data_IF_063611367854
#
_entry.id   IF_063611367854
#
_cell.length_a   1.000
_cell.length_b   1.000
_cell.length_c   1.000
_cell.angle_alpha   90.00
_cell.angle_beta   90.00
_cell.angle_gamma   90.00
#
_symmetry.space_group_name_H-M   'P 1'
#
loop_
_entity.id
_entity.type
_entity.pdbx_description
1 polymer ?
#
# COMPACT_ATOMS: atom_id res chain seq x y z
N UNK A 1 2.25 -3.23 -31.72
CA UNK A 1 2.07 -2.29 -30.86
C UNK A 1 1.22 -1.24 -30.75
N UNK A 2 0.28 -1.34 -30.19
CA UNK A 2 -0.83 -0.14 -29.67
C UNK A 2 -0.59 0.80 -29.26
N UNK A 3 -0.49 2.08 -29.80
CA UNK A 3 -0.47 3.36 -29.13
C UNK A 3 -1.51 3.55 -28.23
N UNK A 4 -1.05 4.07 -26.44
CA UNK A 4 -2.21 4.35 -26.05
C UNK A 4 -2.56 5.77 -26.26
N UNK A 5 -3.80 5.49 -26.95
CA UNK A 5 -3.78 7.40 -27.26
C UNK A 5 -4.24 7.73 -25.85
N UNK A 6 -3.96 8.62 -25.20
CA UNK A 6 -4.33 8.95 -24.31
C UNK A 6 -5.85 9.94 -24.46
N UNK A 7 -6.84 8.98 -23.81
CA UNK A 7 -7.91 9.66 -23.68
C UNK A 7 -7.76 10.63 -22.53
N UNK A 8 -8.19 11.83 -22.57
CA UNK A 8 -8.56 13.12 -21.73
C UNK A 8 -9.90 12.52 -21.35
N UNK A 9 -10.23 11.68 -20.34
CA UNK A 9 -11.70 11.55 -19.69
C UNK A 9 -11.44 13.31 -18.99
N UNK A 10 -12.86 13.87 -20.06
CA UNK A 10 -12.66 15.37 -19.43
C UNK A 10 -13.98 15.00 -17.99
N UNK A 11 -13.48 14.55 -17.05
CA UNK A 11 -13.86 14.56 -15.65
C UNK A 11 -14.85 15.29 -15.13
N UNK A 12 -15.25 15.84 -14.06
CA UNK A 12 -15.84 16.85 -13.44
C UNK A 12 -14.32 17.98 -13.04
N UNK A 13 -14.78 19.14 -13.09
CA UNK A 13 -13.43 20.38 -13.20
C UNK A 13 -12.79 19.74 -11.34
N UNK A 14 -13.72 19.42 -10.77
CA UNK A 14 -13.28 18.96 -9.02
C UNK A 14 -14.18 17.45 -8.72
N UNK A 15 -12.75 17.03 -8.44
CA UNK A 15 -12.95 15.23 -7.94
C UNK A 15 -13.84 15.30 -6.18
N UNK A 16 -15.07 15.64 -6.23
CA UNK A 16 -15.35 15.86 -5.10
C UNK A 16 -15.45 14.37 -4.08
N UNK A 17 -15.49 13.32 -4.49
CA UNK A 17 -15.47 12.19 -3.63
C UNK A 17 -14.08 11.97 -3.09
N UNK A 18 -13.21 12.85 -3.84
CA UNK A 18 -11.39 12.56 -3.78
C UNK A 18 -11.22 13.59 -1.86
N UNK A 19 -11.67 14.66 -2.30
CA UNK A 19 -11.64 15.74 -1.66
C UNK A 19 -12.46 15.23 -0.35
N UNK A 20 -14.17 14.93 -0.12
CA UNK A 20 -14.49 14.43 0.81
C UNK A 20 -13.55 13.20 1.88
N UNK A 21 -12.87 12.75 0.70
CA UNK A 21 -12.19 11.10 1.64
C UNK A 21 -11.09 12.16 2.39
N UNK A 22 -10.14 13.30 1.46
CA UNK A 22 -9.36 13.68 2.29
C UNK A 22 -9.74 14.23 3.65
N UNK A 23 -10.84 14.97 3.24
CA UNK A 23 -11.26 16.29 4.57
C UNK A 23 -11.97 14.47 5.94
N UNK A 24 -12.27 13.31 5.63
CA UNK A 24 -12.84 12.40 6.14
C UNK A 24 -11.30 11.45 6.84
N UNK A 25 -10.26 11.10 6.12
CA UNK A 25 -9.32 10.47 6.95
C UNK A 25 -8.83 11.45 8.18
N UNK A 26 -8.48 12.75 7.43
CA UNK A 26 -8.32 13.35 8.57
C UNK A 26 -8.60 14.01 9.65
N UNK A 27 -10.09 13.97 9.43
CA UNK A 27 -10.93 14.69 10.35
C UNK A 27 -11.41 13.36 11.18
N UNK A 28 -10.94 12.22 10.95
CA UNK A 28 -11.73 11.06 11.55
C UNK A 28 -10.36 11.10 12.62
N UNK A 29 -9.22 11.38 11.96
CA UNK A 29 -7.96 11.08 12.84
C UNK A 29 -8.23 12.05 14.22
N UNK A 30 -8.15 13.43 13.62
CA UNK A 30 -8.09 14.32 14.35
C UNK A 30 -9.73 13.92 15.63
N UNK A 31 -10.55 13.68 14.82
CA UNK A 31 -11.91 13.51 16.30
C UNK A 31 -11.21 12.13 16.95
N UNK A 32 -11.02 11.25 16.63
CA UNK A 32 -10.17 10.38 17.43
C UNK A 32 -9.20 10.35 17.98
N UNK A 33 -8.20 11.49 18.34
CA UNK A 33 -7.51 11.51 19.30
C UNK A 33 -8.13 12.61 19.82
N UNK A 34 -9.00 13.56 19.55
CA UNK A 34 -9.41 14.53 20.39
C UNK A 34 -10.27 13.96 21.36
N UNK A 35 -11.38 12.99 20.95
CA UNK A 35 -11.88 11.98 22.26
C UNK A 35 -11.35 10.77 22.25
N UNK A 36 -10.37 10.44 22.42
CA UNK A 36 -9.55 9.22 22.43
C UNK A 36 -10.07 8.86 24.05
N UNK A 37 -10.19 9.65 24.96
CA UNK A 37 -10.58 9.27 26.37
C UNK A 37 -11.46 9.23 26.78
N UNK A 38 -12.10 10.04 26.00
CA UNK A 38 -13.84 9.52 25.60
C UNK A 38 -14.53 8.28 25.74
N UNK A 39 -13.88 7.41 24.64
CA UNK A 39 -14.32 6.20 24.22
C UNK A 39 -13.94 5.17 24.89
N UNK A 40 -14.64 4.15 24.67
CA UNK A 40 -14.70 2.48 25.55
C UNK A 40 -13.28 2.74 25.15
N UNK A 41 -12.76 1.31 26.51
CA UNK A 41 -11.66 0.74 26.07
C UNK A 41 -11.29 0.16 24.54
N UNK A 42 -10.29 0.52 24.00
CA UNK A 42 -9.76 0.11 22.83
C UNK A 42 -10.31 0.47 21.09
N UNK A 43 -11.69 1.04 21.67
CA UNK A 43 -12.42 1.29 20.35
C UNK A 43 -11.79 2.62 19.68
N UNK A 44 -11.14 3.59 20.61
CA UNK A 44 -10.08 4.38 19.99
C UNK A 44 -8.73 4.32 19.10
N UNK A 45 -8.08 3.29 19.62
CA UNK A 45 -7.19 2.56 19.12
C UNK A 45 -7.00 1.99 17.82
N UNK A 46 -8.74 0.92 17.86
CA UNK A 46 -9.06 0.28 16.61
C UNK A 46 -9.10 1.34 15.52
N UNK A 47 -10.41 2.19 15.90
CA UNK A 47 -10.83 3.60 14.84
C UNK A 47 -9.65 3.89 14.46
N UNK A 48 -8.15 4.66 14.91
CA UNK A 48 -6.86 5.28 14.76
C UNK A 48 -6.35 3.98 13.65
N UNK A 49 -6.30 2.39 14.05
CA UNK A 49 -5.65 1.51 13.01
C UNK A 49 -6.10 1.41 11.33
N UNK A 50 -7.57 1.32 11.89
CA UNK A 50 -8.58 1.59 10.46
C UNK A 50 -7.89 2.91 9.99
N UNK A 51 -8.33 4.10 9.91
CA UNK A 51 -7.92 5.66 9.94
C UNK A 51 -6.54 5.50 9.51
N UNK A 52 -5.61 4.97 9.68
CA UNK A 52 -4.08 4.98 9.63
C UNK A 52 -4.03 4.06 8.37
N UNK A 53 -4.47 3.04 8.42
CA UNK A 53 -4.81 2.02 6.88
C UNK A 53 -5.58 2.76 5.94
N UNK A 54 -5.98 3.38 6.30
CA UNK A 54 -7.44 4.42 5.32
C UNK A 54 -6.73 5.54 4.84
N UNK A 55 -5.61 6.59 5.67
CA UNK A 55 -4.70 7.00 5.22
C UNK A 55 -3.54 6.68 4.09
N UNK A 56 -2.93 5.31 4.12
CA UNK A 56 -2.10 4.54 3.27
C UNK A 56 -2.48 5.04 2.17
N UNK A 57 -4.14 4.17 2.26
CA UNK A 57 -5.06 4.30 1.15
C UNK A 57 -4.93 5.72 -0.08
N UNK A 58 -5.31 6.57 0.72
CA UNK A 58 -5.57 8.06 0.54
C UNK A 58 -3.93 7.93 -0.08
N UNK A 59 -2.99 7.69 0.42
CA UNK A 59 -1.82 8.42 -0.15
C UNK A 59 -1.26 7.39 -1.50
N UNK A 60 -1.76 6.64 -1.52
CA UNK A 60 -1.69 5.41 -2.76
C UNK A 60 -2.91 6.63 -4.26
N UNK A 61 -3.79 7.03 -4.02
CA UNK A 61 -4.64 7.91 -4.94
C UNK A 61 -3.93 8.99 -5.08
N UNK A 62 -3.58 10.17 -4.12
CA UNK A 62 -2.77 11.43 -3.90
C UNK A 62 -1.22 11.26 -4.96
N UNK A 63 -0.64 9.60 -5.40
CA UNK A 63 0.34 9.79 -5.79
C UNK A 63 0.10 9.55 -7.01
N UNK A 64 -1.14 8.96 -7.48
CA UNK A 64 -1.50 8.82 -9.04
C UNK A 64 -2.20 10.56 -9.46
N UNK A 65 -2.36 11.18 -9.15
CA UNK A 65 -2.46 12.57 -9.33
C UNK A 65 -3.81 12.91 -8.66
N UNK A 66 -4.39 12.50 -8.11
CA UNK A 66 -6.05 12.69 -7.36
C UNK A 66 -5.94 13.92 -5.90
N UNK A 67 -6.82 14.78 -5.62
CA UNK A 67 -7.87 15.04 -6.44
C UNK A 67 -7.56 15.94 -7.33
N UNK A 68 -6.26 16.54 -7.38
CA UNK A 68 -5.84 17.40 -8.92
C UNK A 68 -5.14 17.19 -9.71
N UNK A 69 -4.50 18.40 -10.35
CA UNK A 69 -3.38 18.05 -11.60
C UNK A 69 -2.29 19.02 -11.15
N UNK A 70 -2.38 19.40 -9.48
CA UNK A 70 -0.94 19.59 -8.98
C UNK A 70 -0.28 18.88 -7.71
N UNK A 71 0.78 18.30 -8.41
CA UNK A 71 1.31 17.50 -7.94
C UNK A 71 2.03 18.05 -6.40
N UNK A 72 2.10 19.28 -6.04
CA UNK A 72 2.37 19.75 -4.84
C UNK A 72 1.30 19.67 -3.65
N UNK A 73 0.30 20.21 -4.71
CA UNK A 73 -0.94 19.88 -3.86
C UNK A 73 -1.62 18.67 -3.62
N UNK A 74 -1.41 17.74 -4.08
CA UNK A 74 -2.03 16.31 -3.84
C UNK A 74 -0.68 15.85 -3.37
N UNK A 75 0.49 16.25 -2.89
CA UNK A 75 1.67 16.28 -1.97
C UNK A 75 1.49 16.57 -0.78
N UNK A 76 0.81 17.95 -0.36
CA UNK A 76 0.86 18.31 0.91
C UNK A 76 -0.19 17.56 1.36
N UNK A 77 -1.42 16.94 0.73
CA UNK A 77 -1.89 16.06 1.74
C UNK A 77 -1.33 14.72 1.96
N UNK A 78 -0.86 14.12 1.13
CA UNK A 78 0.49 12.95 1.39
C UNK A 78 1.19 12.93 2.50
N UNK A 79 2.02 14.23 2.85
CA UNK A 79 3.39 14.11 3.27
C UNK A 79 2.80 14.37 5.00
N UNK A 80 1.45 14.13 5.47
CA UNK A 80 0.99 14.71 7.05
C UNK A 80 1.35 12.97 7.34
N UNK A 81 2.34 12.96 8.86
CA UNK A 81 2.93 11.52 8.64
C UNK A 81 1.82 10.52 9.84
N UNK A 82 0.40 10.21 9.67
CA UNK A 82 -0.47 9.18 10.15
C UNK A 82 0.52 8.10 10.11
N UNK A 83 0.91 7.56 9.18
CA UNK A 83 1.29 6.17 8.89
C UNK A 83 2.72 6.20 8.95
N UNK A 84 3.35 7.02 10.07
CA UNK A 84 4.69 7.34 10.71
C UNK A 84 5.90 6.90 10.36
N UNK A 85 5.90 5.57 8.76
CA UNK A 85 7.26 4.91 9.23
C UNK A 85 8.28 5.72 7.82
N UNK A 86 7.82 6.04 7.09
CA UNK A 86 8.92 6.64 6.38
C UNK A 86 7.99 7.82 4.98
N UNK A 87 8.45 8.75 4.55
CA UNK A 87 8.34 9.74 3.67
C UNK A 87 7.47 9.33 2.69
N UNK A 88 6.36 10.08 2.60
CA UNK A 88 5.37 9.95 1.21
C UNK A 88 6.17 9.71 0.50
N UNK A 89 7.31 10.69 -0.03
CA UNK A 89 7.68 10.26 -1.47
C UNK A 89 8.49 9.07 -1.68
N UNK A 90 9.14 8.13 -1.14
CA UNK A 90 9.73 7.02 -0.83
C UNK A 90 8.72 6.42 -1.33
N UNK A 91 7.29 6.38 -0.81
CA UNK A 91 6.21 5.69 -1.19
C UNK A 91 6.16 5.86 -2.90
N UNK A 92 5.87 7.20 -2.75
CA UNK A 92 5.17 7.59 -4.42
C UNK A 92 6.24 6.97 -4.99
N UNK A 93 7.29 7.42 -5.24
CA UNK A 93 8.53 6.64 -6.32
C UNK A 93 8.64 5.47 -6.15
N UNK A 94 8.27 4.67 -5.37
CA UNK A 94 8.65 2.98 -5.27
C UNK A 94 7.32 2.78 -6.37
N UNK A 95 6.31 3.41 -5.55
CA UNK A 95 4.97 2.48 -6.35
C UNK A 95 5.02 2.86 -8.09
N UNK A 96 5.17 4.21 -8.30
CA UNK A 96 5.01 4.50 -9.39
C UNK A 96 6.04 4.17 -10.33
N UNK A 97 7.84 3.43 -10.24
CA UNK A 97 8.50 2.46 -10.35
C UNK A 97 7.87 0.95 -10.65
N UNK A 98 7.14 0.93 -9.77
CA UNK A 98 6.01 -0.83 -9.72
C UNK A 98 4.95 -0.48 -11.31
N UNK A 99 4.55 0.65 -11.23
CA UNK A 99 3.81 0.76 -12.29
C UNK A 99 4.60 1.18 -14.09
N UNK A 100 5.57 0.87 -14.11
CA UNK A 100 6.13 0.79 -15.18
C UNK A 100 6.10 0.06 -16.02
N UNK A 101 5.51 -1.74 -15.32
CA UNK A 101 5.94 -2.61 -16.33
C UNK A 101 6.25 -4.09 -16.29
N UNK A 102 6.60 -4.16 -17.06
CA UNK A 102 6.76 -5.77 -17.59
C UNK A 102 7.55 -6.68 -16.44
N UNK A 103 8.23 -5.63 -15.56
CA UNK A 103 8.70 -6.52 -14.61
C UNK A 103 8.38 -6.57 -13.47
N UNK A 104 6.66 -6.69 -13.05
CA UNK A 104 6.05 -6.71 -12.38
C UNK A 104 6.68 -8.45 -11.76
N UNK A 105 6.81 -8.59 -10.11
CA UNK A 105 7.10 -9.61 -9.58
C UNK A 105 8.43 -10.19 -9.76
N UNK A 106 9.06 -9.60 -10.83
CA UNK A 106 10.67 -9.67 -10.97
C UNK A 106 11.67 -9.27 -9.72
N UNK A 107 12.24 -10.48 -8.68
CA UNK A 107 13.08 -10.12 -7.70
C UNK A 107 14.03 -9.02 -7.79
N UNK A 108 14.02 -8.04 -6.90
CA UNK A 108 15.13 -7.18 -7.49
C UNK A 108 14.94 -5.95 -8.54
N UNK A 109 13.72 -6.40 -9.05
CA UNK A 109 13.69 -5.15 -9.98
C UNK A 109 12.31 -4.21 -9.81
N UNK A 110 11.10 -5.55 -8.97
CA UNK A 110 10.14 -4.92 -8.85
C UNK A 110 10.39 -4.35 -7.42
N UNK A 111 10.13 -3.34 -7.12
CA UNK A 111 10.23 -2.51 -5.90
C UNK A 111 8.99 -3.01 -5.04
N UNK A 112 8.00 -3.35 -5.33
CA UNK A 112 6.55 -3.97 -4.30
C UNK A 112 6.83 -5.81 -4.52
N UNK A 113 7.64 -6.27 -5.59
CA UNK A 113 8.26 -7.78 -5.77
C UNK A 113 8.19 -8.49 -4.64
N UNK A 114 7.81 -9.80 -4.12
CA UNK A 114 7.25 -10.09 -2.82
C UNK A 114 8.29 -11.79 -3.27
N UNK A 115 8.91 -12.06 -4.23
CA UNK A 115 9.71 -12.86 -5.20
C UNK A 115 10.95 -13.12 -4.97
N UNK A 116 11.43 -13.85 -4.57
CA UNK A 116 13.01 -14.28 -4.42
C UNK A 116 13.67 -15.14 -5.73
N UNK A 117 14.48 -15.08 -6.07
CA UNK A 117 15.21 -15.94 -6.99
C UNK A 117 15.60 -17.83 -6.18
N UNK A 118 15.64 -18.05 -7.66
CA UNK A 118 15.71 -19.62 -6.96
C UNK A 118 17.46 -19.67 -6.10
N UNK A 119 18.21 -19.09 -7.07
CA UNK A 119 19.94 -19.21 -6.59
C UNK A 119 19.89 -18.22 -4.83
N UNK A 120 19.52 -16.96 -4.87
CA UNK A 120 19.36 -16.32 -3.69
C UNK A 120 18.31 -17.26 -2.43
N UNK A 121 17.28 -17.79 -3.15
CA UNK A 121 16.56 -18.84 -1.99
C UNK A 121 17.72 -19.97 -1.60
N UNK A 122 18.11 -21.01 -2.37
CA UNK A 122 19.08 -21.98 -1.96
C UNK A 122 20.30 -21.72 -1.20
N UNK A 123 20.71 -20.39 -1.08
CA UNK A 123 22.41 -20.03 -1.03
C UNK A 123 22.05 -19.30 0.60
N UNK A 124 20.47 -18.97 0.83
CA UNK A 124 19.85 -18.14 1.80
C UNK A 124 20.41 -18.89 3.09
N UNK A 125 20.27 -18.92 4.50
CA UNK A 125 20.69 -19.32 5.62
C UNK A 125 19.06 -20.05 5.65
N UNK A 126 18.53 -20.80 6.52
CA UNK A 126 17.94 -22.21 6.97
C UNK A 126 16.74 -20.58 7.35
N UNK A 127 16.82 -19.87 8.40
CA UNK A 127 16.12 -18.98 9.31
C UNK A 127 15.68 -17.97 8.12
N UNK A 128 15.78 -17.33 7.00
CA UNK A 128 15.78 -16.72 6.01
C UNK A 128 15.09 -17.07 5.00
N UNK A 129 15.02 -18.49 4.67
CA UNK A 129 13.90 -19.27 4.03
C UNK A 129 12.52 -19.26 4.35
N UNK A 130 12.82 -19.76 5.88
CA UNK A 130 11.56 -19.76 6.56
C UNK A 130 10.95 -18.89 6.47
N UNK A 131 11.59 -17.69 7.15
CA UNK A 131 10.67 -16.04 6.50
C UNK A 131 10.08 -15.94 5.57
N UNK A 132 10.84 -16.30 4.46
CA UNK A 132 10.06 -15.95 2.98
C UNK A 132 8.75 -16.89 2.77
N UNK A 133 8.88 -18.38 3.53
CA UNK A 133 7.98 -18.42 3.73
C UNK A 133 6.95 -18.02 4.32
N UNK A 134 6.93 -17.67 5.82
CA UNK A 134 6.01 -16.74 6.32
C UNK A 134 5.45 -16.07 5.83
N UNK A 135 6.46 -14.93 5.31
CA UNK A 135 5.68 -14.04 4.54
C UNK A 135 5.03 -14.68 3.02
N UNK A 136 4.64 -15.30 3.17
CA UNK A 136 3.52 -15.47 1.77
C UNK A 136 2.45 -16.38 2.88
N UNK A 137 2.39 -16.38 3.86
CA UNK A 137 0.90 -16.16 4.74
C UNK A 137 0.38 -15.38 5.12
N UNK A 138 -0.66 -15.41 5.40
CA UNK A 138 -1.88 -13.96 5.96
C UNK A 138 -1.01 -13.33 7.18
N UNK A 139 -1.06 -13.99 7.94
CA UNK A 139 -0.07 -13.48 9.29
C UNK A 139 1.12 -13.28 9.52
N UNK A 140 2.06 -14.15 8.74
CA UNK A 140 3.50 -13.71 8.22
C UNK A 140 3.47 -12.17 7.68
N UNK A 141 2.67 -12.19 6.50
CA UNK A 141 2.69 -10.55 6.16
C UNK A 141 2.43 -9.61 7.09
N UNK A 142 0.81 -9.87 8.06
CA UNK A 142 0.91 -9.28 8.86
C UNK A 142 1.76 -8.88 9.81
N UNK A 143 2.54 -9.36 10.28
CA UNK A 143 3.12 -9.49 11.75
C UNK A 143 4.71 -8.98 11.41
N UNK A 144 5.17 -10.50 10.09
CA UNK A 144 6.39 -9.88 9.72
C UNK A 144 6.80 -8.49 8.63
N UNK A 145 5.82 -8.32 7.79
CA UNK A 145 5.82 -7.79 6.81
C UNK A 145 6.49 -6.14 7.00
N UNK A 146 5.35 -5.53 8.01
CA UNK A 146 5.70 -3.68 8.66
C UNK A 146 7.59 -3.96 8.69
N UNK A 147 7.70 -4.76 9.69
CA UNK A 147 8.95 -4.75 10.35
C UNK A 147 10.18 -4.98 9.42
N UNK A 148 10.04 -5.52 8.05
CA UNK A 148 10.89 -5.65 7.31
C UNK A 148 10.48 -4.25 6.07
N UNK A 149 9.39 -3.99 5.82
CA UNK A 149 9.30 -2.64 4.80
C UNK A 149 9.77 -1.53 6.28
N UNK A 150 9.99 -1.30 7.23
CA UNK A 150 10.39 -0.66 7.98
C UNK A 150 11.98 -0.19 7.89
N UNK A 151 12.43 -1.61 8.30
CA UNK A 151 13.93 -2.10 8.41
C UNK A 151 14.57 -1.39 6.90
N UNK A 152 13.97 -1.92 6.14
CA UNK A 152 14.24 -1.54 4.73
C UNK A 152 14.21 -0.23 4.44
N UNK A 153 13.39 0.28 4.71
CA UNK A 153 13.34 1.97 4.45
C UNK A 153 14.59 2.99 5.31
N UNK A 154 14.51 1.92 7.07
CA UNK A 154 15.71 2.87 7.49
C UNK A 154 17.71 2.35 6.95
N UNK A 155 17.28 0.83 6.64
CA UNK A 155 18.59 0.64 5.78
C UNK A 155 18.96 1.56 4.34
N UNK A 156 18.10 2.08 3.64
CA UNK A 156 18.56 2.48 2.84
C UNK A 156 18.62 4.03 2.94
N UNK A 157 17.92 4.75 3.87
CA UNK A 157 18.86 5.92 4.64
C UNK A 157 19.85 5.79 5.06
N UNK A 158 20.45 4.87 5.67
CA UNK A 158 21.70 4.75 6.31
C UNK A 158 22.40 4.47 5.02
N UNK A 159 22.05 3.73 4.35
CA UNK A 159 22.99 3.27 3.32
C UNK A 159 23.14 4.73 2.14
N UNK A 160 22.10 5.58 2.23
CA UNK A 160 22.28 6.81 1.66
C UNK A 160 23.10 7.56 2.17
N UNK A 161 23.15 7.98 3.32
CA UNK A 161 24.01 8.93 4.34
C UNK A 161 25.24 8.04 4.13
N UNK A 162 25.49 7.51 3.99
CA UNK A 162 27.13 6.80 3.41
C UNK A 162 27.61 7.00 2.56
N UNK A 163 26.64 6.68 1.43
CA UNK A 163 27.06 7.23 -0.03
C UNK A 163 27.12 8.35 0.04
N UNK A 164 26.79 9.77 1.32
CA UNK A 164 26.62 10.57 0.70
C UNK A 164 25.34 11.04 -0.57
N UNK A 165 24.58 9.99 -0.73
CA UNK A 165 23.31 10.30 -1.52
C UNK A 165 22.35 11.00 -0.48
N UNK A 166 22.16 12.33 -0.95
CA UNK A 166 21.08 13.18 -0.18
C UNK A 166 19.65 13.38 -0.55
N UNK A 167 19.46 12.24 -1.93
CA UNK A 167 18.08 12.71 -3.17
C UNK A 167 16.91 12.63 -1.92
N UNK A 168 16.52 11.89 -1.03
CA UNK A 168 15.60 11.57 -0.14
C UNK A 168 15.89 12.21 1.23
N UNK A 169 16.81 13.16 1.35
CA UNK A 169 16.74 13.75 2.73
C UNK A 169 16.28 15.02 3.21
N UNK A 170 15.98 15.86 2.24
CA UNK A 170 14.88 16.44 2.64
C UNK A 170 13.38 16.55 2.86
N UNK A 171 13.37 15.29 1.96
CA UNK A 171 11.89 14.60 2.62
C UNK A 171 11.44 14.16 3.85
N UNK A 172 12.78 12.85 4.43
CA UNK A 172 13.01 12.99 5.40
C UNK A 172 13.23 13.54 6.51
N UNK A 173 13.83 14.99 6.57
CA UNK A 173 13.73 16.52 7.91
C UNK A 173 12.21 16.38 7.68
N UNK A 174 11.64 16.47 6.30
CA UNK A 174 10.30 17.36 6.38
C UNK A 174 9.26 15.56 7.18
N UNK A 175 9.82 15.00 7.13
CA UNK A 175 8.46 13.90 7.59
C UNK A 175 9.20 13.71 8.79
N UNK A 176 10.21 13.97 9.78
CA UNK A 176 10.64 13.95 11.07
C UNK A 176 10.07 15.41 11.61
N UNK A 177 10.37 16.62 10.89
CA UNK A 177 9.75 17.94 11.40
C UNK A 177 8.05 17.70 11.64
N UNK A 178 7.79 17.01 10.63
CA UNK A 178 6.42 16.98 10.61
C UNK A 178 5.74 15.57 12.12
N UNK A 179 6.48 14.57 11.95
CA UNK A 179 6.09 13.49 13.49
C UNK A 179 6.17 14.12 14.08
N UNK A 180 7.70 14.29 14.82
CA UNK A 180 7.69 14.50 16.11
C UNK A 180 7.12 15.59 16.75
N UNK A 181 6.25 16.87 16.35
CA UNK A 181 4.98 17.45 17.00
C UNK A 181 3.87 16.67 16.96
N UNK A 182 3.52 16.11 15.97
CA UNK A 182 2.17 15.18 15.91
C UNK A 182 1.98 13.75 16.85
N UNK A 183 3.44 13.49 17.04
CA UNK A 183 3.42 12.49 18.15
C UNK A 183 3.58 13.25 19.46
N UNK A 184 4.32 14.30 19.87
CA UNK A 184 3.93 15.03 21.10
C UNK A 184 2.14 15.29 21.35
N UNK A 185 1.93 15.86 20.43
CA UNK A 185 0.47 16.11 20.46
C UNK A 185 -0.42 15.40 20.98
N UNK A 186 0.13 14.00 20.08
CA UNK A 186 -1.06 12.80 19.85
C UNK A 186 -1.10 12.41 21.98
N UNK A 187 -0.06 12.43 22.27
CA UNK A 187 0.35 11.82 24.03
C UNK A 187 -0.19 12.98 24.53
N UNK A 188 0.22 14.45 24.39
CA UNK A 188 -0.61 15.65 25.10
C UNK A 188 -2.06 15.43 25.51
N UNK A 189 -2.88 15.30 24.28
CA UNK A 189 -4.63 15.26 23.92
C UNK A 189 -5.13 13.97 24.69
N UNK A 190 -4.59 12.84 23.89
CA UNK A 190 -5.17 11.89 23.77
C UNK A 190 -4.15 10.07 24.98
N UNK A 191 -3.04 11.54 25.85
CA UNK A 191 -2.69 10.25 26.68
C UNK A 191 -1.46 8.78 25.68
N UNK A 192 -1.62 9.46 24.35
CA UNK A 192 -0.82 7.99 23.69
C UNK A 192 0.53 8.28 23.39
N UNK A 193 1.61 7.65 24.02
CA UNK A 193 2.87 7.86 24.21
C UNK A 193 3.26 7.49 22.86
N UNK A 194 4.57 7.69 22.43
CA UNK A 194 4.80 7.75 21.10
C UNK A 194 5.13 6.06 20.79
N UNK A 195 5.63 5.37 21.50
CA UNK A 195 5.72 4.51 21.08
C UNK A 195 4.47 3.15 21.32
N UNK A 196 3.51 3.64 22.00
CA UNK A 196 2.07 3.26 21.74
C UNK A 196 1.64 3.45 20.53
N UNK A 197 1.91 4.99 20.27
CA UNK A 197 1.33 4.82 18.59
C UNK A 197 2.06 4.29 17.39
N UNK A 198 3.15 3.90 18.09
CA UNK A 198 4.15 3.35 16.72
C UNK A 198 3.58 2.14 16.77
N UNK A 199 4.00 1.20 17.87
CA UNK A 199 3.34 -0.17 17.71
C UNK A 199 2.21 -0.67 18.02
N UNK A 200 1.20 0.29 19.02
CA UNK A 200 -0.09 -0.07 19.03
C UNK A 200 -1.09 0.20 17.55
N UNK A 201 -0.40 1.40 16.88
CA UNK A 201 -1.77 1.73 15.82
C UNK A 201 -0.60 2.21 14.71
N UNK A 202 0.20 2.17 14.37
CA UNK A 202 0.66 2.50 13.02
C UNK A 202 1.57 1.36 12.43
N UNK A 203 1.58 0.19 13.59
CA UNK A 203 2.36 -0.99 12.92
C UNK A 203 0.91 -1.91 12.60
N UNK A 204 0.49 -1.93 13.31
CA UNK A 204 -0.65 -2.95 12.77
C UNK A 204 -1.30 -2.15 11.49
N UNK A 205 -1.41 -0.95 11.54
CA UNK A 205 -2.41 -0.23 10.54
C UNK A 205 -1.64 -0.38 8.68
N UNK A 206 0.13 -0.43 8.84
CA UNK A 206 0.72 -0.88 8.15
C UNK A 206 0.68 -2.78 7.87
N UNK A 207 0.19 -2.91 8.40
CA UNK A 207 0.24 -4.64 8.57
C UNK A 207 -1.33 -4.40 7.61
N UNK A 208 -2.28 -3.97 7.75
CA UNK A 208 -3.56 -3.73 7.61
C UNK A 208 -3.41 -3.63 5.70
N UNK A 209 -2.52 -2.74 5.78
CA UNK A 209 -2.72 -1.95 4.37
C UNK A 209 -1.63 -3.32 3.80
N UNK A 210 -0.68 -3.63 4.26
CA UNK A 210 -0.09 -4.74 3.28
C UNK A 210 -0.89 -6.10 3.35
N UNK A 211 -2.06 -6.19 3.57
CA UNK A 211 -2.84 -7.41 3.76
C UNK A 211 -3.66 -7.07 2.24
N UNK A 212 -4.32 -5.88 1.89
CA UNK A 212 -4.38 -5.09 0.47
C UNK A 212 -3.14 -6.06 -0.70
N UNK A 213 -2.05 -5.86 -0.19
CA UNK A 213 -1.23 -6.02 -1.44
C UNK A 213 -0.69 -7.62 -0.87
N UNK A 214 -1.25 -8.35 -0.30
CA UNK A 214 -0.91 -9.87 0.21
C UNK A 214 -0.76 -10.77 -1.53
N UNK A 215 -1.84 -10.52 -2.08
CA UNK A 215 -1.95 -10.96 -2.91
C UNK A 215 -2.52 -10.52 -4.45
N UNK A 216 -1.85 -9.57 -4.55
CA UNK A 216 -2.19 -8.42 -5.75
C UNK A 216 -1.43 -8.80 -7.34
N UNK A 217 -0.35 -9.62 -6.77
CA UNK A 217 0.48 -9.80 -7.86
C UNK A 217 1.18 -11.51 -7.86
N UNK A 218 1.37 -12.22 -8.80
CA UNK A 218 1.44 -13.50 -8.99
C UNK A 218 2.65 -13.49 -9.79
N UNK A 219 3.49 -14.14 -10.36
CA UNK A 219 4.48 -14.74 -11.56
C UNK A 219 3.51 -15.39 -12.68
N UNK A 220 3.66 -14.91 -13.65
CA UNK A 220 3.31 -15.81 -14.87
C UNK A 220 4.26 -15.11 -16.06
N UNK A 221 3.72 -15.82 -17.31
CA UNK A 221 4.57 -15.53 -18.36
C UNK A 221 4.30 -14.46 -18.81
N UNK A 222 3.17 -14.15 -19.51
CA UNK A 222 2.47 -12.75 -19.71
C UNK A 222 2.15 -11.42 -18.56
N UNK A 223 3.03 -10.43 -18.51
CA UNK A 223 2.61 -9.49 -17.90
C UNK A 223 1.45 -9.26 -17.05
N UNK A 224 0.39 -8.95 -18.12
CA UNK A 224 -0.87 -9.22 -17.71
C UNK A 224 -1.56 -9.83 -16.91
N UNK A 225 -1.08 -11.24 -16.85
CA UNK A 225 -1.73 -12.16 -15.96
C UNK A 225 -0.79 -12.50 -14.47
N UNK A 226 -0.16 -11.28 -13.93
CA UNK A 226 -0.02 -11.34 -13.40
C UNK A 226 -0.72 -10.51 -12.32
N UNK A 227 -1.75 -9.81 -12.71
CA UNK A 227 -2.76 -8.76 -11.60
C UNK A 227 -3.74 -9.24 -11.59
N UNK A 228 -4.24 -9.29 -10.15
CA UNK A 228 -5.08 -10.19 -9.87
C UNK A 228 -6.73 -8.78 -9.93
N UNK A 229 -7.73 -9.95 -10.31
CA UNK A 229 -9.06 -8.94 -9.63
C UNK A 229 -9.20 -9.71 -8.84
N UNK A 230 -9.89 -8.54 -7.05
CA UNK A 230 -10.37 -9.29 -6.01
C UNK A 230 -11.40 -9.04 -6.44
N UNK A 231 -12.69 -10.04 -6.09
CA UNK A 231 -13.84 -9.13 -6.06
C UNK A 231 -14.51 -9.48 -4.51
N UNK A 232 -14.08 -8.06 -3.52
CA UNK A 232 -14.42 -7.99 -2.05
C UNK A 232 -15.56 -7.27 -1.97
N UNK A 233 -15.94 -7.63 -0.64
CA UNK A 233 -17.03 -7.20 0.06
C UNK A 233 -16.72 -5.39 0.09
N UNK A 234 -17.55 -4.57 0.31
CA UNK A 234 -17.97 -2.66 0.34
C UNK A 234 -17.26 -2.66 1.55
N UNK A 235 -16.74 -3.05 2.61
CA UNK A 235 -16.08 -2.66 3.76
C UNK A 235 -14.86 -2.29 3.02
N UNK A 236 -13.92 -3.60 2.80
CA UNK A 236 -13.11 -3.78 1.93
C UNK A 236 -12.37 -2.92 0.83
N UNK A 237 -13.36 -2.47 0.39
CA UNK A 237 -13.22 -1.61 -1.39
C UNK A 237 -13.21 -0.30 -0.83
N UNK A 238 -13.92 0.31 0.72
CA UNK A 238 -13.92 1.27 1.00
C UNK A 238 -12.45 1.45 1.64
N UNK A 239 -11.87 0.64 2.38
CA UNK A 239 -10.84 0.45 2.95
C UNK A 239 -9.90 0.75 2.26
N UNK A 240 -9.73 0.04 1.16
CA UNK A 240 -8.66 0.07 -0.04
C UNK A 240 -8.71 0.95 -1.61
N UNK A 241 -9.54 1.92 -1.05
CA UNK A 241 -10.33 3.22 -2.23
C UNK A 241 -10.23 1.79 -3.69
N UNK A 242 -11.09 0.74 -3.55
CA UNK A 242 -11.55 -0.20 -5.10
C UNK A 242 -10.19 -0.64 -5.46
N UNK A 243 -8.75 -0.33 -4.94
CA UNK A 243 -8.00 -1.26 -5.66
C UNK A 243 -7.54 -2.71 -5.37
N UNK A 244 -8.43 -3.69 -4.65
CA UNK A 244 -9.06 -4.55 -4.66
C UNK A 244 -9.34 -5.18 -6.43
N UNK A 245 -9.63 -4.33 -7.48
CA UNK A 245 -9.70 -4.17 -8.76
C UNK A 245 -8.69 -3.96 -9.37
N UNK A 246 -7.21 -4.67 -9.11
CA UNK A 246 -5.81 -3.85 -9.18
C UNK A 246 -5.57 -4.15 -10.95
N UNK A 247 -6.02 -5.55 -11.46
CA UNK A 247 -5.95 -4.72 -13.26
C UNK A 247 -6.64 -4.13 -13.78
N UNK A 248 -7.48 -3.09 -12.99
CA UNK A 248 -7.94 -1.88 -13.88
C UNK A 248 -7.44 -0.96 -13.40
N UNK A 249 -6.97 -0.73 -11.71
CA UNK A 249 -5.67 -0.05 -11.74
C UNK A 249 -4.73 0.06 -12.41
N UNK A 250 -3.96 -1.07 -12.56
CA UNK A 250 -2.75 -1.33 -13.37
C UNK A 250 -3.11 -0.57 -15.07
N UNK A 251 -4.55 -0.81 -15.73
CA UNK A 251 -4.56 -0.58 -16.81
C UNK A 251 -4.79 0.84 -17.03
N UNK A 252 -5.44 1.77 -16.05
CA UNK A 252 -5.91 2.82 -15.95
C UNK A 252 -5.12 3.18 -14.29
N UNK A 253 -4.11 3.79 -14.28
CA UNK A 253 -3.90 4.00 -12.77
C UNK A 253 -3.89 5.46 -12.61
N UNK A 254 -4.35 6.42 -13.51
CA UNK A 254 -5.28 7.57 -13.75
C UNK A 254 -6.62 8.01 -13.29
N UNK A 255 -7.46 6.73 -12.83
CA UNK A 255 -8.64 6.80 -12.89
C UNK A 255 -9.01 6.52 -11.45
N UNK A 256 -9.66 7.67 -11.09
CA UNK A 256 -10.02 7.98 -9.97
C UNK A 256 -10.86 6.81 -8.86
N UNK A 257 -10.60 6.28 -7.90
CA UNK A 257 -10.60 5.42 -6.86
C UNK A 257 -12.14 4.89 -7.14
N UNK A 258 -13.07 5.86 -6.72
CA UNK A 258 -14.64 5.48 -6.98
C UNK A 258 -15.02 5.65 -8.68
N UNK A 259 -14.23 5.58 -9.46
CA UNK A 259 -14.75 4.90 -11.03
C UNK A 259 -14.23 3.70 -10.80
N UNK A 260 -13.60 3.19 -10.74
CA UNK A 260 -12.47 2.09 -10.82
C UNK A 260 -13.88 0.78 -10.84
N UNK A 261 -14.42 0.73 -9.66
CA UNK A 261 -15.90 -0.16 -10.02
C UNK A 261 -16.68 -0.33 -11.30
N UNK A 262 -17.27 0.90 -11.72
CA UNK A 262 -18.04 1.31 -12.78
C UNK A 262 -17.28 0.62 -14.06
N UNK A 263 -16.02 1.34 -14.39
CA UNK A 263 -14.88 0.24 -14.92
C UNK A 263 -15.05 -0.96 -15.17
N UNK A 264 -14.62 -1.62 -14.20
CA UNK A 264 -14.80 -2.93 -14.28
C UNK A 264 -15.96 -3.39 -14.40
N UNK A 265 -16.89 -3.15 -13.92
CA UNK A 265 -18.47 -3.95 -14.14
C UNK A 265 -18.63 -3.18 -15.90
N UNK A 266 -18.45 -2.38 -16.70
CA UNK A 266 -18.29 -2.27 -18.00
C UNK A 266 -17.75 -2.92 -18.97
N UNK A 267 -16.76 -3.49 -18.01
CA UNK A 267 -15.98 -5.02 -19.30
C UNK A 267 -15.40 -6.12 -18.10
N UNK A 268 -16.12 -6.28 -17.57
CA UNK A 268 -15.54 -7.64 -16.28
C UNK A 268 -14.86 -8.59 -17.49
N UNK A 269 -15.68 -9.31 -18.31
CA UNK A 269 -15.50 -10.30 -18.56
C UNK A 269 -13.64 -9.94 -19.47
N UNK A 270 -13.53 -9.04 -20.28
CA UNK A 270 -12.53 -8.20 -20.77
C UNK A 270 -11.49 -8.37 -20.23
N UNK A 271 -11.66 -7.56 -18.61
CA UNK A 271 -10.50 -7.90 -17.72
C UNK A 271 -9.95 -9.15 -17.50
N UNK A 272 -10.86 -10.03 -17.22
CA UNK A 272 -10.96 -11.28 -16.64
C UNK A 272 -10.21 -11.93 -17.75
N UNK A 273 -10.24 -12.28 -18.84
CA UNK A 273 -9.54 -12.58 -20.29
C UNK A 273 -8.25 -12.24 -20.31
N UNK A 274 -7.93 -10.83 -20.07
CA UNK A 274 -6.41 -10.07 -20.27
C UNK A 274 -5.72 -10.35 -18.95
N UNK A 275 -6.36 -10.87 -17.89
CA UNK A 275 -5.69 -11.11 -16.64
C UNK A 275 -5.33 -12.63 -16.49
N UNK A 276 -5.62 -13.07 -17.34
CA UNK A 276 -5.40 -15.02 -17.95
C UNK A 276 -6.39 -15.59 -16.17
N UNK A 277 -7.70 -15.03 -15.80
CA UNK A 277 -8.50 -15.28 -15.25
C UNK A 277 -8.10 -15.41 -13.53
N UNK A 278 -6.78 -14.49 -13.10
CA UNK A 278 -6.39 -14.15 -11.84
C UNK A 278 -7.69 -13.59 -11.31
N UNK A 279 -8.34 -14.16 -10.62
CA UNK A 279 -9.66 -13.55 -10.15
C UNK A 279 -9.81 -14.31 -8.38
N UNK A 280 -9.67 -13.63 -7.65
CA UNK A 280 -10.02 -13.59 -6.10
C UNK A 280 -11.62 -13.04 -5.48
N UNK A 281 -11.97 -14.59 -5.27
CA UNK A 281 -13.82 -14.14 -3.70
C UNK A 281 -13.42 -13.22 -3.02
N UNK A 282 -12.72 -11.99 -2.95
CA UNK A 282 -13.00 -11.78 -1.31
C UNK A 282 -11.98 -11.91 -0.41
N UNK A 283 -11.29 -11.07 0.18
CA UNK A 283 -10.85 -11.44 0.95
C UNK A 283 -11.22 -12.14 2.30
N UNK A 284 -12.19 -11.95 2.34
CA UNK A 284 -12.52 -13.18 3.79
C UNK A 284 -11.81 -15.26 3.08
N UNK A 285 -12.24 -15.01 2.10
CA UNK A 285 -11.88 -16.33 1.71
C UNK A 285 -10.12 -16.36 1.75
N UNK A 286 -9.29 -15.89 1.00
CA UNK A 286 -8.25 -15.87 0.87
C UNK A 286 -7.35 -15.92 2.65
N UNK A 287 -8.19 -14.72 3.53
CA UNK A 287 -7.71 -15.00 4.80
C UNK A 287 -8.04 -15.91 5.47
N UNK A 288 -8.82 -17.08 5.56
CA UNK A 288 -9.28 -18.04 6.20
C UNK A 288 -8.33 -19.06 5.62
N UNK A 289 -7.98 -19.36 4.14
CA UNK A 289 -7.72 -20.11 3.47
C UNK A 289 -5.80 -20.09 3.37
N UNK A 290 -5.31 -18.76 3.97
CA UNK A 290 -3.95 -18.02 3.73
C UNK A 290 -3.44 -17.91 5.33
N UNK A 291 -4.51 -18.14 6.13
CA UNK A 291 -3.84 -17.42 7.84
C UNK A 291 -2.57 -18.18 8.13
N UNK A 292 -2.20 -19.09 7.88
CA UNK A 292 -0.80 -19.95 8.06
C UNK A 292 -0.19 -20.59 7.22
N UNK A 293 -1.24 -20.70 6.27
CA UNK A 293 -0.74 -21.70 4.68
C UNK A 293 -0.24 -20.48 3.43
N UNK A 294 0.77 -20.66 2.74
CA UNK A 294 1.42 -19.71 1.82
C UNK A 294 0.42 -19.98 0.76
N UNK A 295 0.61 -18.72 0.10
CA UNK A 295 -0.52 -18.89 -0.88
C UNK A 295 0.26 -19.10 -1.82
N UNK A 296 1.54 -19.23 -2.16
CA UNK A 296 2.69 -19.77 -3.37
C UNK A 296 3.92 -19.98 -3.03
N UNK A 297 4.94 -20.49 -3.97
CA UNK A 297 5.86 -20.51 -3.65
C UNK A 297 6.65 -19.24 -3.79
N UNK A 298 7.62 -18.77 -2.47
CA UNK A 298 8.17 -17.46 -2.52
C UNK A 298 9.16 -17.45 -3.87
N UNK A 299 9.81 -18.69 -4.12
CA UNK A 299 10.33 -18.61 -5.76
C UNK A 299 9.98 -18.14 -6.58
N UNK A 300 10.29 -17.35 -7.38
CA UNK A 300 9.96 -16.78 -8.86
C UNK A 300 10.24 -17.93 -9.78
N UNK A 301 8.98 -18.36 -10.31
CA UNK A 301 9.65 -19.37 -11.50
C UNK A 301 9.76 -19.34 -12.73
N UNK A 302 10.50 -18.21 -13.09
CA UNK A 302 10.30 -18.05 -14.06
C UNK A 302 11.64 -16.93 -14.18
N UNK A 303 12.76 -16.58 -12.91
CA UNK A 303 13.68 -15.84 -12.84
C UNK A 303 14.60 -16.51 -12.57
N UNK A 304 15.33 -16.44 -14.45
CA UNK A 304 16.72 -17.13 -13.95
C UNK A 304 17.91 -16.01 -14.15
N UNK A 305 18.86 -15.72 -12.89
CA UNK A 305 19.67 -14.71 -12.72
C UNK A 305 20.89 -14.36 -14.27
#
# INVERSE_FOLDING_TARGET
MLNPTKAKQAGPSIEWPTWLLIVAVHGAWLALLLFYRALPAGMGQVGLVLVAAWHLSLQHELLHGHPTRHAALNQLFGVFPISVWYPFAIYRDSHLLHHRDAQLTAPGLDPEGNYVNATAYHQGLPAWRALQWALRTVMGRLLLGPLLAISSAWWHLLTALWRRDVTYLGDWLVHLLLLLPMLWWANAVAGLTPLHYLLGIAYPALGLAMLRSFYEHRPAAVPAHRIVINEAAWPWRLLYLNNNYHAVHHAHPGLAWYRIPAAYRADRDGYLQRNGGFLVKGYGRLLWRHALRPVDSPIHPGFKP
#
